data_IF_011966243688
#
_entry.id   IF_011966243688
#
_cell.length_a   1.000
_cell.length_b   1.000
_cell.length_c   1.000
_cell.angle_alpha   90.00
_cell.angle_beta   90.00
_cell.angle_gamma   90.00
#
_symmetry.space_group_name_H-M   'P 1'
#
loop_
_entity.id
_entity.type
_entity.pdbx_description
1 polymer ?
#
# COMPACT_ATOMS: atom_id res chain seq x y z
N UNK A 1 7.06 11.63 14.41
CA UNK A 1 7.36 10.11 13.67
C UNK A 1 6.27 10.43 12.67
N UNK A 2 6.85 10.20 11.05
CA UNK A 2 5.96 10.50 10.13
C UNK A 2 5.35 9.08 9.36
N UNK A 3 4.50 9.07 9.20
CA UNK A 3 3.76 7.77 8.48
C UNK A 3 3.62 7.74 6.87
N UNK A 4 4.24 7.35 6.06
CA UNK A 4 3.82 7.36 4.46
C UNK A 4 2.61 6.63 4.47
N UNK A 5 1.61 7.21 3.77
CA UNK A 5 -0.08 6.63 3.66
C UNK A 5 0.45 6.17 1.79
N UNK A 6 0.71 4.96 1.41
CA UNK A 6 0.32 4.82 -0.30
C UNK A 6 -0.79 4.34 -0.27
N UNK A 7 -1.87 4.04 -0.02
CA UNK A 7 -2.64 2.93 -0.06
C UNK A 7 -3.97 3.32 1.22
N UNK A 8 -5.30 3.14 0.90
CA UNK A 8 -6.32 3.71 1.91
C UNK A 8 -6.17 2.37 3.43
N UNK A 9 -5.91 1.10 2.86
CA UNK A 9 -6.03 0.46 3.38
C UNK A 9 -5.07 0.41 4.56
N UNK A 10 -3.98 1.36 4.55
CA UNK A 10 -2.70 1.39 5.89
C UNK A 10 -3.70 2.49 6.70
N UNK A 11 -5.00 3.08 6.67
CA UNK A 11 -5.18 4.34 7.46
C UNK A 11 -5.83 3.78 8.60
N UNK A 12 -6.35 2.45 8.85
CA UNK A 12 -7.22 1.72 9.42
C UNK A 12 -5.94 1.35 10.39
N UNK A 13 -4.94 0.49 10.35
CA UNK A 13 -3.97 -0.02 11.26
C UNK A 13 -3.26 1.33 12.17
N UNK A 14 -2.89 2.08 11.01
CA UNK A 14 -2.30 3.48 11.61
C UNK A 14 -3.44 4.49 12.75
N UNK A 15 -4.62 4.45 12.71
CA UNK A 15 -5.64 4.91 13.47
C UNK A 15 -5.95 3.68 14.60
N UNK A 16 -5.78 2.88 14.69
CA UNK A 16 -5.75 2.03 15.76
C UNK A 16 -4.43 1.98 16.48
N UNK A 17 -3.87 2.16 16.02
CA UNK A 17 -1.98 2.92 16.63
C UNK A 17 -2.01 3.95 17.41
N UNK A 18 -2.61 4.77 16.90
CA UNK A 18 -2.98 6.54 17.48
C UNK A 18 -3.56 6.51 18.53
N UNK A 19 -4.46 5.70 18.54
CA UNK A 19 -5.68 5.22 19.56
C UNK A 19 -4.92 4.25 20.51
N UNK A 20 -4.35 3.25 20.41
CA UNK A 20 -3.62 2.59 21.26
C UNK A 20 -2.31 3.74 21.71
N UNK A 21 -1.66 4.71 21.30
CA UNK A 21 -0.86 5.04 21.71
C UNK A 21 -1.30 6.47 23.02
N UNK A 22 -2.39 6.93 22.70
CA UNK A 22 -2.79 7.88 23.34
C UNK A 22 -3.87 7.25 24.46
N UNK A 23 -3.77 5.69 24.86
CA UNK A 23 -4.22 5.39 25.89
C UNK A 23 -5.67 4.70 26.07
N UNK A 24 -6.42 5.10 24.79
CA UNK A 24 -7.98 5.15 24.98
C UNK A 24 -8.46 4.30 24.16
N UNK A 25 -9.27 3.66 25.26
CA UNK A 25 -9.99 2.78 24.44
C UNK A 25 -11.11 2.98 23.38
N UNK A 26 -12.16 2.31 22.61
CA UNK A 26 -12.34 2.73 21.54
C UNK A 26 -13.78 3.58 22.63
N UNK A 27 -14.26 2.99 23.53
CA UNK A 27 -15.68 3.77 24.18
C UNK A 27 -15.30 4.75 24.61
N UNK A 28 -13.91 5.18 24.76
CA UNK A 28 -13.64 6.81 25.60
C UNK A 28 -13.17 7.32 24.33
N UNK A 29 -12.72 6.90 23.23
CA UNK A 29 -12.65 7.79 22.04
C UNK A 29 -14.63 8.26 21.48
N UNK A 30 -14.91 7.48 21.85
CA UNK A 30 -16.62 7.24 21.74
C UNK A 30 -17.18 8.60 22.50
N UNK A 31 -16.84 8.25 23.94
CA UNK A 31 -17.39 9.31 24.66
C UNK A 31 -16.76 10.78 24.43
N UNK A 32 -15.99 11.09 24.23
CA UNK A 32 -15.18 12.34 23.83
C UNK A 32 -15.74 13.00 22.66
N UNK A 33 -16.65 12.04 21.60
CA UNK A 33 -16.49 12.38 20.21
C UNK A 33 -18.43 12.82 20.83
N UNK A 34 -18.87 12.46 21.62
CA UNK A 34 -20.28 12.43 21.76
C UNK A 34 -21.21 11.55 21.03
N UNK A 35 -20.55 10.31 20.83
CA UNK A 35 -21.03 9.08 19.78
C UNK A 35 -20.86 7.55 20.81
N UNK A 36 -22.04 6.75 20.00
CA UNK A 36 -21.81 5.51 21.13
C UNK A 36 -20.48 4.80 20.45
N UNK A 37 -20.43 3.98 21.23
CA UNK A 37 -19.08 3.08 20.89
C UNK A 37 -18.93 2.49 19.96
N UNK A 38 -20.78 1.68 19.54
CA UNK A 38 -20.41 0.97 18.35
C UNK A 38 -20.43 1.99 16.92
N UNK A 39 -20.86 3.24 16.93
CA UNK A 39 -20.48 4.46 15.86
C UNK A 39 -18.73 4.38 15.61
N UNK A 40 -18.20 4.29 16.89
CA UNK A 40 -16.62 4.87 16.63
C UNK A 40 -16.08 3.57 15.99
N UNK A 41 -16.26 2.23 16.53
CA UNK A 41 -15.99 1.19 16.78
C UNK A 41 -16.22 0.48 14.73
N UNK A 42 -17.52 0.82 14.37
CA UNK A 42 -17.21 1.29 12.55
C UNK A 42 -16.56 1.63 12.26
N UNK A 43 -16.55 3.13 12.47
CA UNK A 43 -15.74 4.49 11.34
C UNK A 43 -14.08 4.29 12.14
N UNK A 44 -13.40 3.20 12.72
CA UNK A 44 -12.14 2.76 13.26
C UNK A 44 -12.15 1.05 12.11
N UNK A 45 -13.25 0.73 12.07
CA UNK A 45 -13.18 -0.46 11.27
C UNK A 45 -13.31 -0.17 9.80
N UNK A 46 -13.77 1.04 9.17
CA UNK A 46 -13.79 1.19 8.10
C UNK A 46 -13.46 2.92 7.97
N UNK A 47 -12.62 3.32 8.19
CA UNK A 47 -12.23 4.52 7.95
C UNK A 47 -12.18 5.55 6.84
N UNK A 48 -12.29 5.11 5.82
CA UNK A 48 -12.53 5.07 4.05
C UNK A 48 -13.60 5.54 4.03
N UNK A 49 -14.69 5.11 4.49
CA UNK A 49 -16.31 5.55 4.35
C UNK A 49 -16.96 6.76 5.28
N UNK A 50 -15.50 6.89 6.17
CA UNK A 50 -15.99 8.41 7.22
C UNK A 50 -15.46 9.59 6.34
N UNK A 51 -16.38 10.78 6.40
CA UNK A 51 -16.22 11.66 6.06
C UNK A 51 -14.78 12.53 6.20
N UNK A 52 -13.79 12.96 5.60
CA UNK A 52 -12.40 13.30 5.98
C UNK A 52 -12.85 14.63 6.86
N UNK A 53 -13.71 15.73 7.49
CA UNK A 53 -13.97 15.57 8.62
C UNK A 53 -13.89 15.34 9.55
N UNK A 54 -15.01 14.13 9.97
CA UNK A 54 -14.82 12.90 10.51
C UNK A 54 -13.47 12.38 11.10
N UNK A 55 -12.70 11.96 10.30
CA UNK A 55 -11.41 11.64 10.26
C UNK A 55 -10.22 12.62 10.71
N UNK A 56 -10.37 13.67 10.40
CA UNK A 56 -9.10 14.27 11.22
C UNK A 56 -9.72 15.03 12.35
N UNK A 57 -11.26 15.16 13.03
CA UNK A 57 -11.56 15.44 14.01
C UNK A 57 -11.23 13.96 14.58
N UNK A 58 -10.99 13.20 14.46
CA UNK A 58 -10.50 12.07 15.53
C UNK A 58 -9.13 11.86 15.76
N UNK A 59 -8.37 12.17 14.60
CA UNK A 59 -6.96 12.33 14.88
C UNK A 59 -6.66 13.65 15.65
N UNK A 60 -7.16 14.36 15.13
CA UNK A 60 -7.14 15.43 16.67
C UNK A 60 -7.07 15.51 17.78
N UNK A 61 -8.16 14.25 18.27
CA UNK A 61 -8.98 13.45 19.31
C UNK A 61 -7.13 12.98 19.80
N UNK A 62 -6.82 12.30 19.11
CA UNK A 62 -6.01 10.92 19.19
C UNK A 62 -4.39 11.76 19.40
N UNK A 63 -4.32 13.31 19.01
CA UNK A 63 -3.14 13.72 19.18
C UNK A 63 -2.14 13.57 17.79
N UNK A 64 -3.01 13.55 16.80
CA UNK A 64 -2.17 12.95 15.42
C UNK A 64 -2.35 14.13 14.61
N UNK A 65 -1.36 14.59 13.67
CA UNK A 65 -1.74 15.63 12.30
C UNK A 65 -1.76 14.95 11.24
N UNK A 66 -1.49 15.73 10.19
CA UNK A 66 -1.95 15.06 8.85
C UNK A 66 -0.87 16.31 7.86
N UNK A 67 0.18 15.92 7.57
CA UNK A 67 1.06 16.82 6.52
C UNK A 67 0.78 16.23 4.89
N UNK A 68 0.81 17.26 3.94
CA UNK A 68 0.76 16.79 2.64
C UNK A 68 2.05 17.27 2.42
N UNK A 69 2.70 16.33 1.30
CA UNK A 69 4.09 16.49 0.12
C UNK A 69 3.41 16.34 -0.99
N UNK A 70 4.38 16.69 -1.92
CA UNK A 70 4.52 16.39 -3.05
C UNK A 70 5.54 14.92 -3.00
N UNK A 71 5.16 14.04 -4.06
CA UNK A 71 6.16 13.19 -4.63
C UNK A 71 7.06 13.71 -5.88
N UNK A 72 7.93 14.08 -5.90
CA UNK A 72 8.99 14.17 -7.11
C UNK A 72 9.28 13.36 -7.24
N UNK A 73 8.81 12.59 -8.93
CA UNK A 73 9.00 11.17 -9.13
C UNK A 73 10.88 11.70 -9.29
N UNK A 74 11.64 10.86 -8.54
CA UNK A 74 12.77 10.34 -8.75
C UNK A 74 13.42 9.80 -10.33
N UNK A 75 13.63 10.55 -11.01
CA UNK A 75 13.75 9.96 -12.67
C UNK A 75 14.04 8.29 -12.54
N UNK A 76 13.00 7.16 -12.97
CA UNK A 76 13.35 5.88 -12.92
C UNK A 76 14.62 5.81 -13.48
N UNK A 77 15.46 5.55 -12.37
CA UNK A 77 16.48 5.23 -12.37
C UNK A 77 17.18 4.01 -12.32
N UNK A 78 18.13 3.06 -13.14
CA UNK A 78 18.39 1.81 -13.46
C UNK A 78 17.55 0.82 -12.93
N UNK A 79 17.10 0.31 -13.89
CA UNK A 79 16.99 -1.05 -14.86
C UNK A 79 18.56 -1.42 -14.53
N UNK A 80 18.82 -2.24 -14.18
CA UNK A 80 20.34 -2.49 -14.37
C UNK A 80 20.30 -3.39 -15.47
N UNK A 81 21.11 -2.60 -16.85
CA UNK A 81 21.36 -3.64 -17.80
C UNK A 81 21.92 -4.73 -16.76
N UNK A 82 21.49 -6.22 -17.09
CA UNK A 82 22.41 -7.09 -16.74
C UNK A 82 23.21 -7.68 -18.30
N UNK A 83 24.96 -7.59 -18.24
CA UNK A 83 25.46 -7.02 -18.90
C UNK A 83 24.71 -8.63 -20.13
N UNK A 84 24.33 -9.01 -21.22
CA UNK A 84 24.33 -9.72 -21.77
C UNK A 84 25.41 -11.24 -22.09
N UNK A 85 25.62 -11.75 -20.87
CA UNK A 85 25.82 -13.30 -21.07
C UNK A 85 25.65 -13.73 -22.60
N UNK A 86 27.20 -14.02 -23.41
CA UNK A 86 26.97 -14.08 -24.55
C UNK A 86 26.25 -15.92 -24.58
N UNK A 87 25.16 -16.15 -25.86
CA UNK A 87 24.45 -17.66 -25.94
C UNK A 87 25.65 -18.42 -26.15
N UNK A 88 25.89 -19.60 -25.80
CA UNK A 88 26.80 -20.71 -26.40
C UNK A 88 26.16 -20.82 -27.96
N UNK A 89 26.88 -20.82 -28.73
CA UNK A 89 26.96 -21.15 -30.29
C UNK A 89 26.38 -22.23 -30.85
N UNK A 90 24.99 -22.67 -31.43
CA UNK A 90 24.32 -23.74 -31.39
C UNK A 90 25.25 -24.30 -32.81
N UNK A 91 25.74 -25.34 -32.96
CA UNK A 91 26.32 -26.25 -33.88
C UNK A 91 25.33 -26.52 -34.94
N UNK A 92 24.89 -26.08 -36.10
CA UNK A 92 24.06 -26.63 -37.13
C UNK A 92 24.56 -28.07 -37.38
N UNK A 93 23.51 -28.64 -36.97
CA UNK A 93 22.87 -30.37 -37.51
C UNK A 93 22.75 -29.73 -38.75
N UNK A 94 23.64 -30.60 -39.50
CA UNK A 94 23.13 -30.91 -41.06
C UNK A 94 22.14 -31.85 -41.48
N UNK A 95 20.72 -31.19 -42.09
CA UNK A 95 19.79 -31.85 -42.50
C UNK A 95 20.19 -33.09 -43.44
N UNK A 96 20.19 -34.36 -43.14
CA UNK A 96 19.94 -35.54 -44.34
C UNK A 96 18.86 -35.55 -44.63
N UNK A 97 18.77 -35.22 -46.42
CA UNK A 97 18.28 -35.51 -47.24
C UNK A 97 17.20 -36.67 -47.32
N UNK A 98 15.92 -36.78 -47.06
CA UNK A 98 14.97 -37.92 -47.10
C UNK A 98 14.13 -37.48 -49.05
N UNK A 99 14.47 -39.16 -49.87
CA UNK A 99 13.75 -39.01 -50.82
C UNK A 99 12.61 -39.90 -51.42
N UNK A 100 11.41 -39.80 -50.91
CA UNK A 100 9.88 -40.56 -51.55
C UNK A 100 10.22 -40.83 -52.94
N UNK A 101 9.95 -41.73 -53.34
CA UNK A 101 9.29 -43.02 -54.42
C UNK A 101 8.85 -43.84 -53.67
N UNK A 102 7.36 -44.75 -53.91
CA UNK A 102 6.68 -44.25 -54.92
C UNK A 102 6.23 -45.33 -56.11
N UNK A 103 5.87 -46.32 -55.81
CA UNK A 103 4.93 -47.17 -56.65
C UNK A 103 4.50 -48.14 -55.29
#
# INVERSE_FOLDING_TARGET
MDYLISTLDQVRPLLVNFRKKAGLSQAAVAARLGISQQAYARMEAHPTDASVTRLFTVLQLLGATVAFGHTTPAATGRIKEVPAHPLPARRRAVVAENPSTGD
#
